data_IF_081283347495
#
_entry.id   IF_081283347495
#
_cell.length_a   1.000
_cell.length_b   1.000
_cell.length_c   1.000
_cell.angle_alpha   90.00
_cell.angle_beta   90.00
_cell.angle_gamma   90.00
#
_symmetry.space_group_name_H-M   'P 1'
#
loop_
_entity.id
_entity.type
_entity.pdbx_description
1 polymer ?
#
# COMPACT_ATOMS: atom_id res chain seq x y z
N UNK A 1 -17.12 13.58 -4.62
CA UNK A 1 -16.08 13.52 -5.64
C UNK A 1 -14.71 13.54 -4.33
N UNK A 2 -14.27 12.09 -4.54
CA UNK A 2 -13.38 12.22 -3.85
C UNK A 2 -12.07 13.17 -4.43
N UNK A 3 -11.18 13.44 -3.47
CA UNK A 3 -9.77 14.06 -3.89
C UNK A 3 -8.88 13.42 -2.82
N UNK A 4 -7.85 14.44 -3.18
CA UNK A 4 -6.43 13.65 -2.29
C UNK A 4 -6.15 14.00 -0.99
N UNK A 5 -7.03 14.81 -0.68
CA UNK A 5 -7.01 15.44 1.30
C UNK A 5 -7.96 14.00 1.45
N UNK A 6 -8.86 13.75 1.12
CA UNK A 6 -10.17 13.22 1.94
C UNK A 6 -9.06 11.42 1.30
N UNK A 7 -8.66 11.00 0.72
CA UNK A 7 -8.22 9.68 0.34
C UNK A 7 -6.87 9.76 1.59
N UNK A 8 -6.25 10.88 1.75
CA UNK A 8 -5.24 10.78 3.01
C UNK A 8 -5.89 10.82 4.28
N UNK A 9 -7.18 11.51 4.34
CA UNK A 9 -7.57 11.24 5.44
C UNK A 9 -8.40 10.01 5.92
N UNK A 10 -8.77 9.80 4.83
CA UNK A 10 -8.94 8.20 4.84
C UNK A 10 -8.19 6.89 5.32
N UNK A 11 -7.40 6.88 4.76
CA UNK A 11 -6.24 5.87 4.82
C UNK A 11 -5.82 6.36 6.37
N UNK A 12 -5.48 7.47 7.25
CA UNK A 12 -5.21 7.41 8.57
C UNK A 12 -6.22 7.83 9.60
N UNK A 13 -7.44 7.32 8.54
CA UNK A 13 -8.52 6.94 9.36
C UNK A 13 -8.74 5.72 10.00
N UNK A 14 -8.78 4.95 9.05
CA UNK A 14 -8.34 3.61 8.77
C UNK A 14 -7.56 2.83 9.42
N UNK A 15 -6.55 3.47 10.05
CA UNK A 15 -5.59 2.76 10.65
C UNK A 15 -4.34 2.60 9.94
N UNK A 16 -3.89 3.57 8.94
CA UNK A 16 -3.19 4.03 8.06
C UNK A 16 -2.94 2.97 7.11
N UNK A 17 -3.96 2.45 6.69
CA UNK A 17 -3.92 1.11 5.58
C UNK A 17 -5.30 1.20 4.84
N UNK A 18 -5.45 1.46 3.54
CA UNK A 18 -6.73 1.05 3.28
C UNK A 18 -7.04 0.71 2.28
N UNK A 19 -8.33 -0.15 1.41
CA UNK A 19 -8.19 -0.72 -0.32
C UNK A 19 -9.02 0.52 -0.51
N UNK A 20 -8.68 0.58 -1.85
CA UNK A 20 -9.56 1.39 -3.17
C UNK A 20 -9.58 1.06 -4.46
N UNK A 21 -10.31 1.29 -5.09
CA UNK A 21 -10.20 0.95 -6.62
C UNK A 21 -9.54 1.49 -7.26
N UNK A 22 -9.26 1.38 -8.57
CA UNK A 22 -8.00 2.61 -9.78
C UNK A 22 -9.13 3.55 -9.81
N UNK A 23 -10.70 3.10 -9.79
CA UNK A 23 -11.53 4.34 -10.44
C UNK A 23 -11.83 5.19 -9.63
N UNK A 24 -10.89 4.81 -7.97
CA UNK A 24 -11.69 6.06 -6.92
C UNK A 24 -10.17 6.83 -7.35
N UNK A 25 -8.75 6.47 -7.33
CA UNK A 25 -7.91 7.35 -7.53
C UNK A 25 -7.88 7.63 -9.04
N UNK A 26 -8.22 7.20 -10.14
CA UNK A 26 -8.83 7.69 -11.59
C UNK A 26 -9.55 9.31 -10.99
N UNK A 27 -10.32 9.06 -10.40
CA UNK A 27 -11.60 10.23 -10.07
C UNK A 27 -10.78 11.74 -9.30
N UNK A 28 -10.06 10.96 -7.93
CA UNK A 28 -8.96 11.98 -7.25
C UNK A 28 -8.36 12.62 -8.41
N UNK A 29 -7.53 12.24 -9.71
CA UNK A 29 -6.47 12.75 -10.26
C UNK A 29 -7.27 13.63 -11.46
N UNK A 30 -8.54 13.54 -11.80
CA UNK A 30 -9.40 14.14 -12.49
C UNK A 30 -8.99 13.73 -13.88
N UNK A 31 -9.07 12.03 -14.08
CA UNK A 31 -8.57 11.69 -15.58
C UNK A 31 -9.74 10.62 -16.49
N UNK A 32 -9.77 10.57 -17.45
CA UNK A 32 -11.06 10.02 -17.83
C UNK A 32 -10.79 8.47 -18.21
N UNK A 33 -9.36 8.07 -18.37
CA UNK A 33 -8.64 6.65 -18.77
C UNK A 33 -7.43 6.36 -17.70
N UNK A 34 -7.18 5.72 -17.80
CA UNK A 34 -6.27 4.75 -16.78
C UNK A 34 -5.09 4.32 -17.44
N UNK A 35 -4.32 5.26 -18.44
CA UNK A 35 -3.15 5.21 -19.23
C UNK A 35 -1.97 4.70 -18.03
N UNK A 36 -0.40 5.00 -19.05
CA UNK A 36 0.44 4.67 -18.48
C UNK A 36 0.53 6.42 -17.72
N UNK A 37 0.77 7.24 -18.22
CA UNK A 37 1.09 8.41 -17.85
C UNK A 37 0.19 8.69 -16.57
N UNK A 38 -1.38 8.34 -16.48
CA UNK A 38 -2.13 9.24 -15.36
C UNK A 38 -1.62 8.01 -14.44
N UNK A 39 -1.74 6.52 -14.86
CA UNK A 39 -0.91 5.67 -13.34
C UNK A 39 0.19 6.50 -12.85
N UNK A 40 1.06 6.84 -13.82
CA UNK A 40 2.60 7.29 -12.94
C UNK A 40 2.23 8.59 -12.14
N UNK A 41 1.64 9.86 -13.18
CA UNK A 41 1.37 10.80 -12.06
C UNK A 41 0.37 10.07 -10.56
N UNK A 42 -0.52 9.16 -10.77
CA UNK A 42 -1.07 8.77 -9.68
C UNK A 42 -0.10 8.44 -8.61
N UNK A 43 0.44 7.66 -9.11
CA UNK A 43 1.57 6.79 -8.42
C UNK A 43 2.75 8.18 -7.21
N UNK A 44 2.97 8.75 -8.22
CA UNK A 44 3.93 9.96 -8.13
C UNK A 44 2.98 11.21 -6.89
N UNK A 45 1.48 11.10 -7.03
CA UNK A 45 0.76 11.92 -6.31
C UNK A 45 0.44 11.12 -5.08
N UNK A 46 0.72 10.28 -4.70
CA UNK A 46 0.52 9.37 -3.52
C UNK A 46 1.71 9.70 -2.65
N UNK A 47 3.24 9.34 -3.39
CA UNK A 47 4.08 9.65 -2.77
C UNK A 47 4.80 10.64 -2.24
N UNK A 48 3.79 11.88 -2.63
CA UNK A 48 3.70 13.04 -2.14
C UNK A 48 3.22 13.20 -0.97
N UNK A 49 1.88 12.29 -1.09
CA UNK A 49 1.19 12.63 0.37
C UNK A 49 2.13 11.82 1.77
N UNK A 50 3.14 10.94 0.89
CA UNK A 50 3.82 10.30 1.72
C UNK A 50 2.94 8.44 1.82
N UNK A 51 2.42 8.27 1.11
CA UNK A 51 1.26 6.98 0.57
C UNK A 51 2.07 6.32 -0.16
N UNK A 52 2.42 5.16 0.31
CA UNK A 52 2.26 4.14 -0.52
C UNK A 52 1.49 3.41 -1.13
N UNK A 53 1.59 2.01 -2.07
CA UNK A 53 0.56 1.36 -2.46
C UNK A 53 1.05 0.00 -2.81
N UNK A 54 0.58 -1.07 -2.79
CA UNK A 54 0.59 -2.56 -3.30
C UNK A 54 -0.95 -2.83 -4.54
N UNK A 55 -0.52 -3.05 -5.63
CA UNK A 55 0.52 -3.44 -6.10
C UNK A 55 1.63 -2.55 -6.60
N UNK A 56 2.93 -2.46 -6.24
CA UNK A 56 3.96 -1.66 -6.96
C UNK A 56 3.42 -0.92 -8.12
N UNK A 57 3.07 -1.78 -9.55
CA UNK A 57 2.58 -1.09 -9.91
C UNK A 57 1.12 -1.10 -10.54
N UNK A 58 0.53 0.22 -10.59
CA UNK A 58 -0.28 0.19 -10.44
C UNK A 58 -1.92 -0.55 -11.59
N UNK A 59 -2.55 -1.14 -11.30
CA UNK A 59 -3.67 -1.92 -12.23
C UNK A 59 -4.17 -1.00 -13.00
N UNK A 60 -4.56 -1.77 -14.72
CA UNK A 60 -5.43 -0.71 -15.53
C UNK A 60 -6.56 -0.94 -15.52
N UNK A 61 -7.42 -1.30 -14.87
CA UNK A 61 -9.09 -1.48 -14.87
C UNK A 61 -9.42 -0.93 -13.55
N UNK A 62 -9.99 0.07 -13.92
CA UNK A 62 -10.94 0.65 -12.97
C UNK A 62 -11.59 -0.33 -11.88
N UNK A 63 -11.97 -1.21 -11.54
CA UNK A 63 -12.48 -1.92 -10.89
C UNK A 63 -11.53 -2.51 -9.99
N UNK A 64 -10.39 -2.64 -10.61
CA UNK A 64 -8.95 -3.64 -9.80
C UNK A 64 -9.05 -2.57 -8.05
N UNK A 65 -8.34 -3.50 -7.49
CA UNK A 65 -8.49 -3.09 -6.21
C UNK A 65 -6.60 -2.72 -6.12
N UNK A 66 -6.69 -1.32 -5.24
CA UNK A 66 -5.16 -0.99 -4.71
C UNK A 66 -5.07 -0.68 -3.00
N UNK A 67 -4.37 -1.46 -2.29
CA UNK A 67 -4.03 -1.37 -1.20
C UNK A 67 -3.11 0.02 -0.80
N UNK A 68 -3.40 0.84 -0.19
CA UNK A 68 -2.88 2.49 0.09
C UNK A 68 -2.62 2.19 1.91
N UNK A 69 -0.94 2.62 1.75
CA UNK A 69 -0.81 2.73 3.62
C UNK A 69 -0.04 3.93 3.76
N UNK A 70 0.24 4.11 4.78
CA UNK A 70 0.56 5.92 5.01
C UNK A 70 2.38 5.70 5.61
N UNK A 71 3.16 5.39 4.81
CA UNK A 71 4.82 5.62 5.27
C UNK A 71 4.85 6.11 6.31
N UNK A 72 6.03 5.57 7.01
CA UNK A 72 6.50 6.28 8.55
C UNK A 72 5.32 6.04 9.85
N UNK A 73 4.64 4.88 9.36
CA UNK A 73 3.49 4.55 10.28
C UNK A 73 4.39 2.91 10.82
N UNK A 74 4.35 2.01 12.10
CA UNK A 74 4.13 0.47 11.73
C UNK A 74 3.62 0.12 11.17
N UNK A 75 2.59 -0.18 10.47
CA UNK A 75 2.17 -1.04 9.20
C UNK A 75 2.32 -0.62 8.05
N UNK A 76 2.82 0.64 8.18
CA UNK A 76 3.40 1.00 6.40
C UNK A 76 4.84 0.57 6.34
N UNK A 77 5.63 0.47 7.71
CA UNK A 77 7.17 0.36 7.56
C UNK A 77 6.96 -1.63 7.61
N UNK A 78 5.79 -2.53 8.40
CA UNK A 78 5.84 -3.74 7.81
C UNK A 78 5.79 -3.73 6.35
N UNK A 79 5.01 -3.22 5.67
CA UNK A 79 4.48 -3.61 4.73
C UNK A 79 5.38 -3.02 3.66
N UNK A 80 6.14 -2.59 3.77
CA UNK A 80 7.52 -2.23 3.13
C UNK A 80 8.88 -2.85 3.07
N UNK A 81 8.91 -3.21 4.56
CA UNK A 81 9.72 -4.30 4.40
C UNK A 81 9.66 -5.77 4.07
N UNK A 82 7.71 -6.60 3.72
CA UNK A 82 7.57 -6.81 3.29
C UNK A 82 8.01 -6.89 2.08
N UNK A 83 7.84 -6.07 1.05
CA UNK A 83 7.51 -5.99 -0.13
C UNK A 83 9.45 -5.71 -0.64
N UNK A 84 10.25 -5.24 0.05
CA UNK A 84 11.65 -4.99 -0.66
C UNK A 84 12.62 -6.15 0.03
N UNK A 85 13.14 -7.05 -0.89
CA UNK A 85 13.42 -8.27 -0.41
C UNK A 85 14.86 -8.19 0.04
N UNK A 86 15.65 -8.71 1.17
CA UNK A 86 16.74 -8.64 1.55
C UNK A 86 16.86 -8.82 2.95
N UNK A 87 18.38 -9.23 2.40
CA UNK A 87 19.10 -10.40 4.08
C UNK A 87 18.42 -9.37 5.06
N UNK A 88 18.80 -8.05 5.22
CA UNK A 88 18.38 -7.25 6.57
C UNK A 88 17.15 -6.98 7.35
N UNK A 89 16.25 -6.78 5.77
CA UNK A 89 14.34 -6.98 6.06
C UNK A 89 13.94 -8.02 6.26
N UNK A 90 14.79 -9.37 6.20
CA UNK A 90 14.47 -10.85 6.35
C UNK A 90 14.73 -10.73 8.02
N UNK A 91 15.68 -10.43 8.74
CA UNK A 91 16.42 -9.91 10.08
C UNK A 91 15.62 -8.99 10.63
N UNK A 92 15.12 -8.36 9.95
CA UNK A 92 13.90 -7.28 10.64
C UNK A 92 12.41 -8.41 11.34
N UNK A 93 12.04 -8.86 10.19
CA UNK A 93 10.57 -9.71 10.38
C UNK A 93 10.87 -10.28 11.05
N UNK A 94 12.05 -11.67 11.02
CA UNK A 94 12.61 -12.34 12.03
C UNK A 94 12.59 -11.76 14.19
N UNK A 95 13.01 -10.78 13.79
CA UNK A 95 13.29 -10.27 15.01
C UNK A 95 11.84 -9.46 15.41
N UNK A 96 10.86 -8.76 15.17
CA UNK A 96 9.46 -8.14 15.21
C UNK A 96 8.78 -9.63 15.30
N UNK A 97 9.04 -10.56 15.17
CA UNK A 97 7.90 -11.80 15.36
C UNK A 97 8.39 -12.94 15.67
N UNK A 98 9.73 -12.91 16.53
CA UNK A 98 10.10 -14.17 16.99
C UNK A 98 10.20 -13.81 18.44
N UNK A 99 9.77 -14.82 18.98
CA UNK A 99 10.23 -14.78 20.60
C UNK A 99 8.91 -14.96 21.58
N UNK A 100 7.60 -14.57 20.72
CA UNK A 100 6.66 -14.95 21.42
C UNK A 100 5.78 -16.13 21.38
N UNK A 101 6.40 -17.30 20.64
CA UNK A 101 5.92 -18.12 20.43
C UNK A 101 5.21 -18.40 19.17
N UNK A 102 5.10 -16.81 18.56
CA UNK A 102 4.42 -17.27 17.46
C UNK A 102 5.20 -17.50 16.27
N UNK A 103 4.56 -18.36 15.63
CA UNK A 103 4.79 -18.81 14.02
C UNK A 103 5.28 -17.36 13.06
N UNK A 104 6.43 -17.48 13.09
CA UNK A 104 7.02 -16.49 12.32
C UNK A 104 6.86 -16.29 10.89
N UNK A 105 6.62 -17.78 10.55
CA UNK A 105 6.08 -18.19 9.02
C UNK A 105 4.94 -17.46 9.00
N UNK A 106 3.52 -17.88 9.51
CA UNK A 106 2.43 -18.20 9.15
C UNK A 106 1.99 -16.48 9.13
N UNK A 107 2.77 -15.78 10.15
CA UNK A 107 2.52 -14.21 10.26
C UNK A 107 2.87 -13.48 8.77
N UNK A 108 4.06 -14.09 7.99
CA UNK A 108 4.78 -13.57 7.13
C UNK A 108 4.01 -13.77 5.82
N UNK A 109 3.52 -15.08 6.14
CA UNK A 109 2.12 -15.42 4.79
C UNK A 109 1.60 -14.79 4.84
N UNK A 110 0.67 -14.48 6.00
CA UNK A 110 -0.68 -13.58 5.59
C UNK A 110 -0.67 -12.41 5.51
N UNK A 111 0.90 -11.96 6.08
CA UNK A 111 1.30 -10.02 5.74
C UNK A 111 1.68 -10.32 3.76
N UNK A 112 2.22 -11.30 3.15
CA UNK A 112 2.04 -11.68 2.30
C UNK A 112 0.17 -11.53 1.16
N UNK A 113 -0.16 -12.25 2.13
CA UNK A 113 -1.67 -12.70 1.09
C UNK A 113 -2.52 -10.99 1.38
N UNK A 114 -2.12 -10.09 2.57
CA UNK A 114 -2.71 -9.31 2.81
C UNK A 114 -2.44 -8.09 1.43
N UNK A 115 -1.44 -7.76 0.55
CA UNK A 115 -0.35 -7.02 -0.05
C UNK A 115 -0.33 -8.07 -1.60
N UNK A 116 -0.82 -9.10 -2.04
CA UNK A 116 -0.61 -9.63 -2.83
C UNK A 116 -2.00 -9.87 -3.42
N UNK A 117 -2.77 -8.54 -3.72
CA UNK A 117 -4.08 -8.24 -4.60
C UNK A 117 -4.08 -8.71 -5.84
#
# INVERSE_FOLDING_TARGET
MANWDEIKAEVQNNGNVLTVTMEKLRDAYGAGKLGIHVRDKISSTLAGLGLGHVPVVLPTYQHELVRLYKKGTPVGDLIETVLTPGGQNDARLREKFSGDGIDYAAIVQKVRELVAE
#
